data_IF_724148790453
#
_entry.id   IF_724148790453
#
_cell.length_a   1.000
_cell.length_b   1.000
_cell.length_c   1.000
_cell.angle_alpha   90.00
_cell.angle_beta   90.00
_cell.angle_gamma   90.00
#
_symmetry.space_group_name_H-M   'P 1'
#
loop_
_entity.id
_entity.type
_entity.pdbx_description
1 polymer ?
#
# COMPACT_ATOMS: atom_id res chain seq x y z
N UNK A 1 0.66 -15.02 26.30
CA UNK A 1 -0.31 -14.58 25.67
C UNK A 1 0.44 -15.56 24.39
N UNK A 2 0.82 -16.45 23.99
CA UNK A 2 1.84 -17.45 22.95
C UNK A 2 1.21 -18.38 22.00
N UNK A 3 -0.15 -18.40 21.23
CA UNK A 3 -0.34 -18.34 20.08
C UNK A 3 -0.41 -18.03 18.84
N UNK A 4 0.58 -17.89 18.03
CA UNK A 4 0.76 -17.25 16.86
C UNK A 4 -0.70 -17.15 16.04
N UNK A 5 -1.04 -16.46 16.13
CA UNK A 5 -2.92 -16.64 14.77
C UNK A 5 -2.56 -16.96 13.66
N UNK A 6 -3.31 -18.33 13.58
CA UNK A 6 -2.72 -19.12 12.11
C UNK A 6 -3.08 -18.26 10.61
N UNK A 7 -2.33 -17.75 9.83
CA UNK A 7 -3.24 -16.92 8.81
C UNK A 7 -4.45 -17.43 8.17
N UNK A 8 -4.78 -18.72 8.34
CA UNK A 8 -5.86 -19.57 7.91
C UNK A 8 -7.07 -18.96 8.50
N UNK A 9 -6.84 -18.57 9.79
CA UNK A 9 -7.78 -17.95 10.65
C UNK A 9 -8.41 -16.64 10.09
N UNK A 10 -7.63 -15.79 9.59
CA UNK A 10 -7.41 -14.64 8.84
C UNK A 10 -8.22 -14.02 8.07
N UNK A 11 -9.90 -14.88 8.00
CA UNK A 11 -10.79 -14.52 7.53
C UNK A 11 -12.23 -13.95 7.66
N UNK A 12 -13.14 -13.86 7.37
CA UNK A 12 -14.50 -13.15 7.68
C UNK A 12 -15.51 -14.27 8.28
N UNK A 13 -16.09 -14.35 9.27
CA UNK A 13 -17.15 -15.71 8.94
C UNK A 13 -17.90 -15.98 8.44
N UNK A 14 -18.63 -15.09 7.19
CA UNK A 14 -19.59 -15.34 6.36
C UNK A 14 -18.74 -16.17 4.58
N UNK A 15 -17.51 -15.82 5.12
CA UNK A 15 -16.55 -16.62 4.01
C UNK A 15 -16.84 -18.30 4.11
N UNK A 16 -16.37 -18.78 5.39
CA UNK A 16 -16.94 -19.98 5.89
C UNK A 16 -18.15 -20.45 5.45
N UNK A 17 -19.40 -19.77 6.10
CA UNK A 17 -20.59 -20.23 6.17
C UNK A 17 -21.28 -20.11 5.01
N UNK A 18 -20.65 -19.61 3.75
CA UNK A 18 -20.95 -19.60 2.19
C UNK A 18 -20.23 -20.67 1.36
N UNK A 19 -18.80 -20.74 2.28
CA UNK A 19 -18.30 -22.26 1.73
C UNK A 19 -18.64 -23.71 1.87
N UNK A 20 -19.43 -23.76 3.60
CA UNK A 20 -20.29 -24.64 3.80
C UNK A 20 -21.36 -24.85 2.94
N UNK A 21 -22.32 -23.16 2.55
CA UNK A 21 -23.42 -23.28 1.86
C UNK A 21 -23.16 -24.34 0.50
N UNK A 22 -21.85 -24.08 -0.10
CA UNK A 22 -21.43 -24.22 -1.48
C UNK A 22 -21.19 -25.32 -1.67
N UNK A 23 -20.46 -26.21 -0.58
CA UNK A 23 -20.45 -27.64 -0.25
C UNK A 23 -21.44 -28.40 -0.16
N UNK A 24 -23.08 -27.95 0.22
CA UNK A 24 -23.37 -28.76 0.75
C UNK A 24 -24.67 -28.77 -0.72
N UNK A 25 -24.56 -27.66 -1.51
CA UNK A 25 -25.37 -27.54 -2.72
C UNK A 25 -24.84 -27.78 -3.92
N UNK A 26 -23.04 -28.51 -3.98
CA UNK A 26 -22.51 -29.14 -5.01
C UNK A 26 -21.53 -27.99 -5.91
N UNK A 27 -21.45 -26.83 -5.28
CA UNK A 27 -21.39 -26.29 -5.73
C UNK A 27 -19.89 -25.65 -6.00
N UNK A 28 -19.12 -26.22 -4.67
CA UNK A 28 -17.68 -25.63 -4.41
C UNK A 28 -16.72 -25.69 -4.90
N UNK A 29 -17.15 -26.83 -5.83
CA UNK A 29 -15.97 -26.73 -6.98
C UNK A 29 -15.94 -26.51 -8.51
N UNK A 30 -17.26 -25.53 -8.07
CA UNK A 30 -17.35 -25.05 -9.46
C UNK A 30 -16.58 -23.70 -10.11
N UNK A 31 -15.84 -23.07 -10.85
CA UNK A 31 -15.15 -22.10 -11.38
C UNK A 31 -16.06 -21.07 -11.44
N UNK A 32 -15.20 -20.07 -10.50
CA UNK A 32 -15.53 -18.66 -10.51
C UNK A 32 -14.30 -17.74 -10.77
N UNK A 33 -14.28 -16.72 -11.39
CA UNK A 33 -13.60 -15.43 -11.16
C UNK A 33 -14.09 -14.34 -10.03
N UNK A 34 -12.94 -13.61 -9.15
CA UNK A 34 -13.18 -12.91 -8.61
C UNK A 34 -12.18 -11.51 -8.80
N UNK A 35 -12.61 -10.53 -9.26
CA UNK A 35 -11.11 -8.98 -9.00
C UNK A 35 -11.21 -8.19 -8.04
N UNK A 36 -10.61 -7.78 -7.43
CA UNK A 36 -10.07 -6.89 -6.59
C UNK A 36 -9.77 -5.79 -7.16
N UNK A 37 -10.49 -4.45 -7.32
CA UNK A 37 -10.03 -3.54 -7.47
C UNK A 37 -10.68 -1.96 -6.43
N UNK A 38 -9.77 -0.95 -6.85
CA UNK A 38 -10.74 0.10 -5.76
C UNK A 38 -11.80 1.19 -6.84
N UNK A 39 -12.57 1.52 -6.28
CA UNK A 39 -13.37 2.34 -7.24
C UNK A 39 -13.48 3.80 -7.67
N UNK A 40 -12.67 4.23 -6.04
CA UNK A 40 -12.72 5.34 -6.43
C UNK A 40 -11.33 5.73 -5.70
N UNK A 41 -10.48 6.89 -6.14
CA UNK A 41 -9.20 7.36 -6.01
C UNK A 41 -9.82 8.16 -4.43
N UNK A 42 -9.05 8.01 -3.73
CA UNK A 42 -9.04 9.51 -2.10
C UNK A 42 -8.90 10.73 -2.58
N UNK A 43 -9.76 11.73 -2.48
CA UNK A 43 -9.28 13.17 -2.92
C UNK A 43 -8.05 13.42 -2.60
N UNK A 44 -7.70 14.22 -4.09
CA UNK A 44 -6.25 14.94 -3.96
C UNK A 44 -5.03 13.87 -4.60
N UNK A 45 -5.75 12.55 -4.86
CA UNK A 45 -4.89 11.40 -5.12
C UNK A 45 -4.88 10.94 -6.60
N UNK A 46 -3.90 11.20 -7.38
CA UNK A 46 -3.85 11.12 -8.95
C UNK A 46 -3.79 10.12 -9.61
N UNK A 47 -3.52 9.08 -8.77
CA UNK A 47 -2.57 7.64 -8.87
C UNK A 47 -2.65 6.76 -7.41
N UNK A 48 -2.62 5.88 -7.48
CA UNK A 48 -2.44 4.46 -6.74
C UNK A 48 -0.93 3.55 -6.87
N UNK A 49 0.07 3.07 -6.22
CA UNK A 49 0.64 2.56 -6.21
C UNK A 49 0.39 1.26 -5.81
N UNK A 50 0.36 0.26 -6.31
CA UNK A 50 0.22 -1.29 -6.46
C UNK A 50 0.90 -2.14 -5.19
N UNK A 51 0.39 -2.31 -3.87
CA UNK A 51 1.42 -3.16 -3.10
C UNK A 51 0.77 -3.92 -2.16
N UNK A 52 1.35 -5.10 -1.65
CA UNK A 52 0.43 -5.61 -0.81
C UNK A 52 0.18 -7.63 -1.88
N UNK A 53 0.92 -7.66 -3.32
CA UNK A 53 0.66 -8.59 -3.45
C UNK A 53 1.78 -9.77 -3.14
N UNK A 54 2.69 -9.85 -2.87
CA UNK A 54 3.36 -11.11 -2.26
C UNK A 54 2.80 -11.52 -1.30
N UNK A 55 2.70 -10.92 -0.37
CA UNK A 55 1.55 -11.09 1.22
C UNK A 55 0.43 -11.85 0.35
N UNK A 56 -0.33 -11.67 -0.56
CA UNK A 56 -1.17 -12.52 -0.62
C UNK A 56 -1.34 -13.16 -1.72
N UNK A 57 -0.23 -13.53 -2.50
CA UNK A 57 0.51 -14.92 -2.84
C UNK A 57 0.92 -16.02 -2.37
N UNK A 58 1.64 -15.24 -1.15
CA UNK A 58 2.04 -16.36 0.34
C UNK A 58 1.44 -16.80 0.41
N UNK A 59 0.35 -16.02 1.37
CA UNK A 59 -0.74 -16.59 1.87
C UNK A 59 -1.38 -17.77 1.06
N UNK A 60 -1.75 -17.64 -0.04
CA UNK A 60 -2.64 -19.00 -0.86
C UNK A 60 -1.92 -19.75 -0.90
N UNK A 61 -0.54 -19.71 -1.57
CA UNK A 61 0.19 -21.18 -1.78
C UNK A 61 0.09 -22.10 -0.20
N UNK A 62 0.21 -20.99 1.03
CA UNK A 62 0.15 -21.90 2.31
C UNK A 62 -0.62 -21.77 2.61
N UNK A 63 -2.01 -21.76 2.19
CA UNK A 63 -3.33 -21.68 2.88
C UNK A 63 -3.61 -23.07 3.12
N UNK A 64 -3.98 -23.15 4.88
CA UNK A 64 -4.30 -24.62 4.76
C UNK A 64 -4.77 -24.02 6.32
N UNK A 65 -5.87 -25.52 6.59
CA UNK A 65 -6.05 -25.30 8.03
C UNK A 65 -5.36 -26.35 8.85
N UNK A 66 -4.79 -25.87 10.01
CA UNK A 66 -3.80 -26.77 10.71
C UNK A 66 -4.91 -27.57 11.60
N UNK A 67 -4.56 -28.74 12.87
CA UNK A 67 -5.88 -29.15 13.43
C UNK A 67 -6.46 -28.21 14.60
N UNK A 68 -5.40 -27.18 14.68
CA UNK A 68 -5.72 -26.03 16.07
C UNK A 68 -7.36 -25.53 15.61
N UNK A 69 -6.75 -25.14 14.33
CA UNK A 69 -7.40 -24.15 13.67
C UNK A 69 -8.69 -24.34 13.16
N UNK A 70 -8.92 -25.91 12.72
CA UNK A 70 -10.33 -26.92 13.07
C UNK A 70 -11.15 -26.97 13.84
N UNK A 71 -10.20 -27.14 15.01
CA UNK A 71 -10.89 -26.90 16.74
C UNK A 71 -11.52 -25.50 17.32
N UNK A 72 -10.56 -24.94 16.44
CA UNK A 72 -10.94 -22.84 16.87
C UNK A 72 -12.56 -23.05 16.52
N UNK A 73 -12.51 -23.18 14.84
CA UNK A 73 -13.91 -23.07 14.32
C UNK A 73 -14.84 -24.55 14.63
N UNK A 74 -14.56 -25.51 15.06
CA UNK A 74 -15.49 -26.57 15.86
C UNK A 74 -16.59 -25.70 16.59
N UNK A 75 -15.10 -24.70 17.55
CA UNK A 75 -15.86 -24.10 18.77
C UNK A 75 -17.09 -22.81 18.42
N UNK A 76 -17.05 -23.16 17.71
CA UNK A 76 -18.24 -21.41 17.08
C UNK A 76 -19.47 -22.84 17.04
N UNK A 77 -19.26 -23.65 16.64
CA UNK A 77 -20.70 -24.43 17.00
C UNK A 77 -21.98 -24.38 16.47
N UNK A 78 -21.49 -23.74 15.28
CA UNK A 78 -22.60 -23.80 13.68
C UNK A 78 -22.00 -24.88 12.46
N UNK A 79 -20.88 -25.67 11.99
CA UNK A 79 -20.84 -26.05 11.58
C UNK A 79 -20.39 -27.54 11.84
N UNK A 80 -21.16 -28.59 10.88
CA UNK A 80 -20.89 -30.18 11.51
C UNK A 80 -19.45 -30.73 11.01
N UNK A 81 -19.60 -31.76 11.59
CA UNK A 81 -18.40 -32.51 11.37
C UNK A 81 -17.38 -32.49 9.93
N UNK A 82 -18.59 -32.94 8.98
CA UNK A 82 -18.31 -32.86 7.50
C UNK A 82 -17.64 -32.05 6.80
N UNK A 83 -17.89 -30.99 7.21
CA UNK A 83 -17.30 -29.53 6.75
C UNK A 83 -16.22 -29.27 7.12
N UNK A 84 -15.99 -29.70 8.71
CA UNK A 84 -14.24 -29.51 9.46
C UNK A 84 -13.09 -30.41 8.77
N UNK A 85 -13.95 -31.60 8.12
CA UNK A 85 -12.93 -32.58 7.85
C UNK A 85 -12.46 -31.86 6.19
N UNK A 86 -13.88 -31.33 5.10
CA UNK A 86 -13.47 -30.65 4.12
C UNK A 86 -12.43 -29.94 3.96
N UNK A 87 -12.58 -29.30 4.90
CA UNK A 87 -11.85 -27.62 5.44
C UNK A 87 -10.15 -28.35 6.05
N UNK A 88 -10.24 -29.47 6.11
CA UNK A 88 -8.82 -29.66 6.97
C UNK A 88 -8.14 -30.10 5.50
N UNK A 89 -8.98 -30.59 4.17
CA UNK A 89 -7.87 -31.01 3.14
C UNK A 89 -8.20 -29.76 2.27
N UNK A 90 -8.47 -28.79 2.54
CA UNK A 90 -8.73 -27.39 1.31
C UNK A 90 -7.15 -27.33 1.46
N UNK A 91 -6.90 -26.88 0.25
CA UNK A 91 -5.84 -25.81 -0.46
C UNK A 91 -6.41 -24.55 -1.37
N UNK A 92 -5.61 -24.15 -1.72
CA UNK A 92 -6.33 -23.09 -3.07
C UNK A 92 -5.34 -23.46 -4.16
N UNK A 93 -6.47 -24.08 -4.61
CA UNK A 93 -5.63 -25.11 -6.54
C UNK A 93 -5.74 -23.78 -7.78
N UNK A 94 -6.24 -22.24 -7.18
CA UNK A 94 -6.79 -21.69 -8.51
C UNK A 94 -5.36 -20.89 -8.69
N UNK A 95 -6.00 -20.15 -9.81
CA UNK A 95 -4.90 -18.93 -10.53
C UNK A 95 -5.14 -17.47 -10.65
N UNK A 96 -4.07 -17.06 -10.20
CA UNK A 96 -4.22 -15.78 -10.28
C UNK A 96 -3.66 -14.54 -10.91
N UNK A 97 -4.34 -13.99 -11.80
CA UNK A 97 -3.65 -12.66 -12.69
C UNK A 97 -3.48 -11.30 -11.93
N UNK A 98 -2.55 -10.96 -11.65
CA UNK A 98 -2.12 -9.50 -11.11
C UNK A 98 -1.48 -8.48 -11.73
N UNK A 99 -1.88 -6.98 -11.65
CA UNK A 99 -0.56 -5.90 -12.19
C UNK A 99 0.77 -5.98 -11.06
N UNK A 100 1.91 -6.31 -11.51
CA UNK A 100 3.03 -6.33 -10.64
C UNK A 100 3.17 -5.13 -9.77
N UNK A 101 3.55 -5.48 -8.36
CA UNK A 101 3.44 -4.77 -7.23
C UNK A 101 4.68 -3.55 -7.82
N UNK A 102 4.15 -2.14 -7.08
CA UNK A 102 4.92 -1.00 -8.13
C UNK A 102 4.64 -0.11 -9.19
N UNK A 103 3.47 -0.97 -9.86
CA UNK A 103 2.38 -0.56 -11.05
C UNK A 103 1.69 0.75 -10.40
N UNK A 104 1.84 1.79 -11.34
CA UNK A 104 0.90 2.97 -11.11
C UNK A 104 -0.15 2.17 -11.70
N UNK A 105 -1.19 2.44 -10.99
CA UNK A 105 -3.19 2.17 -10.97
C UNK A 105 -3.79 3.15 -10.70
N UNK A 106 -5.35 3.51 -11.42
CA UNK A 106 -6.08 3.87 -10.99
C UNK A 106 -7.76 3.40 -11.02
N UNK A 107 -8.10 4.39 -10.61
CA UNK A 107 -9.53 3.61 -9.78
C UNK A 107 -10.27 3.04 -11.09
N UNK A 108 -11.01 2.07 -10.85
CA UNK A 108 -11.74 0.94 -11.71
C UNK A 108 -11.01 -0.49 -12.40
N UNK A 109 -9.42 0.14 -12.57
CA UNK A 109 -8.74 -0.98 -12.91
C UNK A 109 -8.68 -2.30 -11.80
N UNK A 110 -8.18 -3.57 -12.22
CA UNK A 110 -8.31 -4.73 -11.74
C UNK A 110 -6.63 -4.35 -10.95
N UNK A 111 -6.85 -4.55 -9.59
CA UNK A 111 -5.05 -4.90 -9.12
C UNK A 111 -4.77 -6.49 -9.22
N UNK A 112 -5.96 -7.38 -8.74
CA UNK A 112 -5.85 -8.65 -9.09
C UNK A 112 -7.02 -9.75 -9.75
N UNK A 113 -7.31 -10.83 -10.13
CA UNK A 113 -8.23 -11.53 -10.60
C UNK A 113 -7.85 -12.83 -9.91
N UNK A 114 -8.59 -13.25 -9.32
CA UNK A 114 -8.80 -15.08 -8.72
C UNK A 114 -9.35 -15.96 -9.40
N UNK A 115 -9.02 -16.60 -9.94
CA UNK A 115 -10.18 -17.62 -10.86
C UNK A 115 -9.47 -19.15 -10.27
N UNK A 116 -10.31 -19.40 -9.82
CA UNK A 116 -10.54 -21.10 -9.14
C UNK A 116 -11.69 -21.67 -8.51
N UNK A 117 -12.27 -22.87 -8.00
CA UNK A 117 -13.37 -23.26 -7.53
C UNK A 117 -14.01 -22.12 -6.63
N UNK A 118 -15.23 -21.93 -7.09
CA UNK A 118 -15.85 -20.64 -6.06
C UNK A 118 -15.16 -20.97 -4.36
N UNK A 119 -15.62 -22.03 -3.84
CA UNK A 119 -15.48 -21.91 -2.48
C UNK A 119 -13.97 -21.46 -2.21
N UNK A 120 -12.62 -21.99 -2.71
CA UNK A 120 -11.46 -21.43 -2.62
C UNK A 120 -10.88 -19.90 -2.72
N UNK A 121 -11.55 -19.02 -3.80
CA UNK A 121 -11.93 -18.19 -4.49
C UNK A 121 -12.56 -17.21 -3.16
N UNK A 122 -13.52 -17.36 -3.00
CA UNK A 122 -14.22 -16.77 -1.60
C UNK A 122 -13.98 -16.65 -0.13
N UNK A 123 -12.77 -18.07 -0.20
CA UNK A 123 -11.78 -17.77 1.07
C UNK A 123 -11.23 -16.81 1.22
N UNK A 124 -10.52 -16.50 0.56
CA UNK A 124 -9.53 -15.19 0.08
C UNK A 124 -9.69 -13.95 -0.18
N UNK A 125 -10.93 -13.50 0.13
CA UNK A 125 -11.38 -12.62 0.51
C UNK A 125 -11.05 -11.27 1.31
N UNK A 126 -11.28 -11.76 2.60
CA UNK A 126 -10.89 -11.09 3.55
C UNK A 126 -9.48 -10.67 3.50
N UNK A 127 -9.10 -11.72 3.55
CA UNK A 127 -7.09 -11.56 3.37
C UNK A 127 -6.14 -10.85 2.02
N UNK A 128 -7.19 -11.13 0.90
CA UNK A 128 -6.16 -10.54 0.32
C UNK A 128 -6.65 -8.73 -0.12
N UNK A 129 -7.83 -8.50 0.49
CA UNK A 129 -8.51 -7.20 0.57
C UNK A 129 -7.74 -6.24 1.25
N UNK A 130 -7.24 -6.98 2.18
CA UNK A 130 -7.07 -6.62 3.86
C UNK A 130 -5.23 -5.99 3.56
N UNK A 131 -4.75 -7.07 2.99
CA UNK A 131 -3.50 -7.30 2.28
C UNK A 131 -3.04 -5.32 1.19
N UNK A 132 -3.77 -5.81 -0.18
CA UNK A 132 -4.01 -4.77 -0.95
C UNK A 132 -4.48 -3.48 -0.56
N UNK A 133 -5.16 -3.45 0.33
CA UNK A 133 -5.91 -2.06 0.42
C UNK A 133 -4.86 -1.34 1.30
N UNK A 134 -4.42 -2.05 2.65
CA UNK A 134 -3.52 -1.35 3.54
C UNK A 134 -1.69 -0.79 3.01
N UNK A 135 -1.79 -2.04 2.16
CA UNK A 135 -0.50 -1.71 1.42
C UNK A 135 -0.27 -0.86 0.09
N UNK A 136 -1.32 -0.69 -0.56
CA UNK A 136 -1.32 0.20 -1.50
C UNK A 136 -1.52 1.79 -1.28
N UNK A 137 -2.79 1.78 0.20
CA UNK A 137 -2.72 3.05 0.55
C UNK A 137 -1.55 3.39 0.91
N UNK A 138 -0.39 2.81 1.56
CA UNK A 138 0.89 3.19 2.33
C UNK A 138 2.04 3.65 1.45
N UNK A 139 2.14 2.72 0.38
CA UNK A 139 2.79 2.73 -1.20
C UNK A 139 2.59 4.43 -1.47
N UNK A 140 1.33 4.41 -1.52
CA UNK A 140 1.23 5.87 -2.42
C UNK A 140 1.27 6.80 -1.71
N UNK A 141 0.77 6.62 -0.36
CA UNK A 141 1.13 7.76 0.24
C UNK A 141 2.62 8.59 0.86
N UNK A 142 3.44 7.26 0.95
CA UNK A 142 5.01 7.46 0.86
C UNK A 142 5.53 7.85 -0.42
N UNK A 143 4.72 7.30 -1.88
CA UNK A 143 5.16 8.00 -2.64
C UNK A 143 4.70 9.54 -2.67
N UNK A 144 4.08 10.27 -2.31
CA UNK A 144 3.63 11.32 -2.63
C UNK A 144 4.40 12.32 -1.50
N UNK A 145 4.29 11.78 -0.41
CA UNK A 145 5.66 12.79 0.73
C UNK A 145 7.29 12.56 -0.43
N UNK A 146 7.53 11.40 -1.13
CA UNK A 146 8.86 11.99 -1.31
C UNK A 146 8.91 12.67 -3.00
N UNK A 147 7.60 12.65 -3.67
CA UNK A 147 7.20 13.51 -4.88
C UNK A 147 7.72 15.01 -4.12
N UNK A 148 6.29 15.08 -2.73
CA UNK A 148 7.41 16.59 -2.33
C UNK A 148 8.40 16.87 -1.79
N UNK A 149 9.14 16.16 -1.32
CA UNK A 149 10.50 16.72 -0.91
C UNK A 149 11.62 16.88 -2.49
N UNK A 150 10.57 16.83 -3.51
CA UNK A 150 12.04 17.38 -4.90
C UNK A 150 13.18 16.85 -4.50
N UNK A 151 13.58 15.38 -4.28
CA UNK A 151 14.59 14.70 -4.08
C UNK A 151 15.66 14.72 -3.16
N UNK A 152 14.62 15.52 -1.99
CA UNK A 152 15.71 15.25 -0.57
C UNK A 152 15.09 14.54 0.53
N UNK A 153 15.64 13.87 1.36
CA UNK A 153 15.63 12.32 2.09
C UNK A 153 14.68 12.73 2.52
N UNK A 154 13.98 11.12 2.80
CA UNK A 154 12.36 11.28 3.21
C UNK A 154 12.17 9.79 4.20
N UNK A 155 12.40 10.11 5.20
CA UNK A 155 12.56 8.79 6.77
C UNK A 155 11.06 8.64 7.19
N UNK A 156 10.96 7.20 6.79
CA UNK A 156 9.65 6.89 7.95
C UNK A 156 10.26 6.72 9.25
N UNK A 157 9.38 7.56 10.48
CA UNK A 157 9.21 7.93 11.49
C UNK A 157 7.63 7.13 11.85
N UNK A 158 7.18 6.11 11.29
CA UNK A 158 5.79 6.05 11.35
C UNK A 158 5.50 4.37 12.36
N UNK A 159 6.43 3.57 12.50
CA UNK A 159 5.92 2.51 13.61
C UNK A 159 5.40 2.99 14.71
N UNK A 160 5.74 4.19 15.30
CA UNK A 160 5.03 4.36 16.79
C UNK A 160 3.41 4.81 16.55
N UNK A 161 3.36 5.45 15.35
CA UNK A 161 1.92 5.97 14.69
C UNK A 161 1.02 4.88 13.67
N UNK A 162 1.69 3.86 13.34
CA UNK A 162 1.07 2.96 12.89
C UNK A 162 -0.17 2.00 13.40
N UNK A 163 -1.59 1.51 12.93
CA UNK A 163 -2.50 1.10 13.26
C UNK A 163 -2.59 -0.40 13.59
N UNK A 164 -1.29 -0.45 14.59
CA UNK A 164 -0.18 -1.73 15.20
C UNK A 164 1.27 -2.24 14.33
N UNK A 165 1.27 -3.10 15.10
CA UNK A 165 3.05 -3.93 14.54
C UNK A 165 3.30 -3.78 13.57
N UNK A 166 1.93 -4.48 13.26
CA UNK A 166 2.45 -5.20 11.70
C UNK A 166 2.14 -4.38 10.16
N UNK A 167 0.79 -3.46 10.28
CA UNK A 167 0.99 -2.00 9.33
C UNK A 167 2.11 -1.48 9.46
N UNK A 168 2.78 -1.47 10.45
CA UNK A 168 4.28 -0.20 10.86
C UNK A 168 5.02 -1.32 10.00
N UNK A 169 5.09 -2.36 9.82
CA UNK A 169 6.10 -3.17 9.09
C UNK A 169 5.92 -2.99 8.00
N UNK A 170 4.61 -3.05 7.75
CA UNK A 170 3.99 -3.48 6.38
C UNK A 170 4.83 -1.76 5.58
N UNK A 171 4.45 -0.63 5.97
CA UNK A 171 5.01 0.85 5.97
C UNK A 171 6.53 0.60 5.81
N UNK A 172 7.47 0.11 6.29
CA UNK A 172 8.88 -0.17 5.89
C UNK A 172 8.91 -1.01 4.81
N UNK A 173 8.62 -1.87 4.90
CA UNK A 173 8.15 -2.64 3.13
C UNK A 173 8.12 -1.47 2.04
N UNK A 174 6.51 -0.93 2.34
CA UNK A 174 6.34 0.25 1.14
C UNK A 174 6.95 1.29 0.79
N UNK A 175 7.93 1.87 2.17
CA UNK A 175 8.86 2.63 1.98
C UNK A 175 10.27 2.42 1.36
N UNK A 176 10.50 0.88 1.16
CA UNK A 176 11.20 0.51 0.49
C UNK A 176 10.81 -0.16 -1.13
N UNK A 177 9.60 -0.38 -1.16
CA UNK A 177 8.89 -0.34 -2.97
C UNK A 177 9.25 1.04 -3.39
N UNK A 178 9.11 2.18 -2.93
CA UNK A 178 8.59 3.41 -3.36
C UNK A 178 9.66 4.44 -3.06
N UNK A 179 11.27 4.07 -2.60
CA UNK A 179 12.64 4.36 -2.95
C UNK A 179 12.61 5.34 -1.12
N UNK A 180 12.03 5.14 -0.67
CA UNK A 180 12.31 6.10 0.98
C UNK A 180 13.92 6.62 1.21
N UNK A 181 14.24 7.18 1.69
CA UNK A 181 15.89 7.38 2.03
C UNK A 181 16.09 6.39 3.84
N UNK A 182 15.06 5.96 3.88
CA UNK A 182 15.30 5.09 5.69
C UNK A 182 14.01 4.72 6.47
N UNK A 183 13.75 4.02 7.77
CA UNK A 183 13.09 3.70 8.19
C UNK A 183 13.94 3.86 9.99
N UNK A 184 12.68 4.54 10.72
CA UNK A 184 13.36 4.33 12.26
C UNK A 184 13.09 2.61 12.39
N UNK A 185 12.10 2.32 12.01
CA UNK A 185 11.65 0.91 12.09
C UNK A 185 12.79 -0.58 12.10
N UNK A 186 13.82 -0.46 13.22
CA UNK A 186 14.56 -1.34 13.24
C UNK A 186 14.40 -2.89 12.79
N UNK A 187 13.38 -3.53 13.15
CA UNK A 187 13.31 -4.84 12.51
C UNK A 187 12.60 -4.70 10.87
N UNK A 188 11.98 -3.59 10.80
CA UNK A 188 11.18 -3.70 9.31
C UNK A 188 12.94 -3.27 8.50
N UNK A 189 13.65 -2.28 8.98
CA UNK A 189 14.73 -2.11 8.37
C UNK A 189 15.61 -3.26 7.78
N UNK A 190 15.87 -3.82 8.78
CA UNK A 190 16.71 -5.35 8.56
C UNK A 190 15.78 -6.00 7.69
N UNK A 191 14.34 -6.44 7.98
CA UNK A 191 13.93 -7.65 6.98
C UNK A 191 13.51 -7.10 5.82
N UNK A 192 13.42 -5.55 5.30
CA UNK A 192 12.88 -5.55 3.81
C UNK A 192 14.47 -4.51 3.00
N UNK A 193 15.68 -4.89 4.09
CA UNK A 193 16.72 -3.88 3.03
C UNK A 193 16.52 -2.01 3.44
N UNK A 194 16.34 -1.74 4.05
CA UNK A 194 15.90 -0.66 4.55
C UNK A 194 16.92 0.11 5.16
N UNK A 195 17.26 1.29 4.83
CA UNK A 195 18.72 1.87 5.80
C UNK A 195 18.03 2.40 7.30
N UNK A 196 18.47 1.86 7.93
CA UNK A 196 18.02 2.46 9.32
C UNK A 196 18.16 3.86 9.50
N UNK A 197 17.35 4.34 10.02
CA UNK A 197 17.54 6.06 10.30
C UNK A 197 16.90 6.45 11.70
N UNK A 198 17.45 7.37 12.50
CA UNK A 198 16.95 7.84 13.37
C UNK A 198 18.26 8.49 14.30
N UNK A 199 17.53 9.33 15.06
CA UNK A 199 18.28 10.09 15.95
C UNK A 199 18.16 9.98 17.36
N UNK A 200 18.32 11.21 17.96
CA UNK A 200 17.67 11.04 19.61
C UNK A 200 16.20 11.72 19.73
N UNK A 201 15.93 11.26 20.85
CA UNK A 201 14.23 11.72 21.52
C UNK A 201 14.66 13.29 22.25
N UNK A 202 13.77 13.80 23.04
CA UNK A 202 13.98 15.26 23.59
C UNK A 202 13.67 14.74 24.83
N UNK A 203 13.36 13.20 25.57
CA UNK A 203 14.32 12.52 26.80
C UNK A 203 15.21 12.36 26.91
N UNK A 204 16.19 12.40 25.96
CA UNK A 204 17.80 12.09 26.09
C UNK A 204 18.49 13.51 26.42
N UNK A 205 17.91 14.48 25.84
CA UNK A 205 18.36 15.59 26.64
C UNK A 205 18.21 16.08 27.83
N UNK A 206 16.51 15.75 27.92
CA UNK A 206 15.92 16.42 29.44
C UNK A 206 16.69 15.07 30.70
N UNK A 207 16.78 14.16 30.09
CA UNK A 207 17.91 13.26 31.51
C UNK A 207 19.16 13.70 31.61
N UNK A 208 19.77 14.59 30.82
CA UNK A 208 21.09 15.42 31.26
C UNK A 208 20.85 16.78 31.92
N UNK A 209 22.05 17.44 32.71
CA UNK A 209 21.58 18.48 33.79
C UNK A 209 21.21 19.44 33.10
N UNK A 210 21.70 19.37 31.36
CA UNK A 210 21.82 20.47 30.30
C UNK A 210 21.89 20.05 29.20
N UNK A 211 21.56 20.82 28.35
CA UNK A 211 21.45 20.77 26.49
C UNK A 211 22.37 20.06 25.84
N UNK A 212 23.90 21.19 26.07
CA UNK A 212 25.08 21.05 26.17
C UNK A 212 25.31 19.69 26.38
N UNK A 213 25.55 19.01 27.55
CA UNK A 213 26.04 17.89 28.16
C UNK A 213 25.34 16.86 27.73
N UNK A 214 23.91 16.74 26.91
CA UNK A 214 23.07 15.86 26.57
C UNK A 214 24.22 15.52 24.70
N UNK A 215 24.20 17.06 24.32
CA UNK A 215 24.72 17.42 23.02
C UNK A 215 26.25 16.58 22.94
N UNK A 216 27.24 16.97 24.12
CA UNK A 216 28.66 16.43 23.80
C UNK A 216 28.57 14.81 24.12
N UNK A 217 28.05 13.87 25.39
CA UNK A 217 27.14 12.65 25.66
C UNK A 217 27.13 12.22 24.00
N UNK A 218 26.24 12.49 23.45
CA UNK A 218 25.70 11.68 22.09
C UNK A 218 26.74 12.24 21.06
N UNK A 219 27.71 12.99 20.84
CA UNK A 219 28.59 12.94 19.96
C UNK A 219 29.46 12.46 19.90
N UNK A 220 30.19 12.50 20.87
CA UNK A 220 31.35 11.36 21.67
C UNK A 220 30.79 9.99 21.10
N UNK A 221 29.64 9.42 21.38
CA UNK A 221 29.26 7.52 21.16
C UNK A 221 29.02 8.08 19.31
N UNK A 222 28.54 9.06 19.18
CA UNK A 222 28.13 8.71 17.47
C UNK A 222 28.44 9.49 16.09
N UNK A 223 29.65 10.44 16.55
CA UNK A 223 31.18 10.68 16.34
C UNK A 223 29.81 11.48 14.72
N UNK A 224 30.76 11.37 13.57
CA UNK A 224 30.34 11.81 12.36
C UNK A 224 28.59 11.89 11.73
N UNK A 225 28.21 10.11 12.74
CA UNK A 225 26.86 9.84 12.31
C UNK A 225 26.14 11.19 13.53
N UNK A 226 26.23 11.70 14.26
CA UNK A 226 25.68 12.52 14.78
C UNK A 226 24.99 13.75 14.32
N UNK A 227 23.45 13.42 14.62
CA UNK A 227 22.11 14.33 14.12
C UNK A 227 21.79 14.70 15.84
N UNK A 228 21.70 16.54 16.08
CA UNK A 228 21.52 17.26 17.51
C UNK A 228 20.23 17.17 17.03
N UNK A 229 19.40 17.23 18.28
CA UNK A 229 17.82 17.87 18.44
C UNK A 229 17.69 19.06 19.00
N UNK A 230 17.57 19.99 18.45
CA UNK A 230 18.01 21.49 18.88
C UNK A 230 16.83 22.29 19.30
N UNK A 231 15.38 21.78 19.74
CA UNK A 231 14.16 22.44 19.99
C UNK A 231 13.83 21.74 21.13
N UNK A 232 14.49 21.24 21.77
CA UNK A 232 14.04 20.72 23.14
C UNK A 232 13.19 21.80 24.16
N UNK A 233 14.05 22.90 24.27
CA UNK A 233 13.61 23.95 24.99
C UNK A 233 13.20 25.23 23.87
N UNK A 234 14.47 25.98 23.76
CA UNK A 234 14.58 26.98 23.09
C UNK A 234 15.22 26.99 21.55
N UNK A 235 15.06 26.88 20.48
CA UNK A 235 15.29 26.45 19.23
C UNK A 235 16.64 27.40 19.11
N UNK A 236 16.69 28.72 19.32
CA UNK A 236 17.68 29.36 19.21
C UNK A 236 18.76 28.88 19.51
N UNK A 237 18.67 28.76 21.04
CA UNK A 237 19.70 28.13 22.03
C UNK A 237 20.10 27.10 21.68
N UNK A 238 19.35 26.12 21.20
CA UNK A 238 19.65 24.63 20.71
C UNK A 238 20.84 24.52 19.53
N UNK A 239 20.29 24.94 18.36
CA UNK A 239 21.73 25.72 17.88
C UNK A 239 22.89 26.57 17.77
N UNK A 240 22.94 27.56 19.24
CA UNK A 240 24.27 27.90 19.35
C UNK A 240 24.73 27.17 20.14
N UNK A 241 24.38 25.85 21.18
CA UNK A 241 24.55 24.73 21.55
C UNK A 241 25.40 23.57 20.75
N UNK A 242 24.75 23.82 19.76
CA UNK A 242 24.96 22.60 18.97
C UNK A 242 26.10 23.29 17.84
N UNK A 243 26.48 24.10 17.71
CA UNK A 243 27.62 24.72 17.32
C UNK A 243 28.55 24.50 17.97
N UNK A 244 28.51 24.98 19.76
CA UNK A 244 29.36 24.96 20.51
C UNK A 244 29.92 23.38 20.47
N UNK A 245 29.07 22.78 20.16
CA UNK A 245 29.92 20.99 20.27
C UNK A 245 30.17 20.60 18.53
N UNK A 246 29.52 21.44 18.21
CA UNK A 246 30.56 20.86 16.75
C UNK A 246 31.84 21.40 16.65
N UNK A 247 32.05 22.78 16.71
CA UNK A 247 33.28 23.25 17.17
C UNK A 247 34.40 22.39 17.98
N UNK A 248 34.02 21.72 19.03
CA UNK A 248 34.54 20.81 19.90
C UNK A 248 35.33 19.52 18.73
N UNK A 249 33.93 18.90 18.28
CA UNK A 249 34.18 17.89 17.55
C UNK A 249 35.22 18.02 16.40
N UNK A 250 34.90 19.29 15.56
CA UNK A 250 35.76 19.92 14.43
C UNK A 250 37.52 19.88 15.34
N UNK A 251 37.93 20.49 16.62
CA UNK A 251 39.54 20.49 16.79
C UNK A 251 40.00 18.76 16.98
N UNK A 252 38.76 17.69 16.98
CA UNK A 252 39.33 16.48 17.18
C UNK A 252 39.15 16.15 15.73
N UNK A 253 38.88 16.61 14.55
CA UNK A 253 38.80 15.83 13.29
C UNK A 253 37.53 15.54 12.87
N UNK A 254 36.60 15.26 13.50
CA UNK A 254 35.06 15.08 13.32
C UNK A 254 34.62 16.39 12.67
N UNK A 255 33.20 16.30 11.77
CA UNK A 255 32.79 17.17 11.37
C UNK A 255 30.78 16.74 11.94
N UNK A 256 30.18 17.61 12.34
CA UNK A 256 28.79 17.21 12.96
C UNK A 256 28.06 17.41 11.62
N UNK A 257 27.53 16.04 11.51
CA UNK A 257 26.43 15.28 10.52
C UNK A 257 25.24 16.95 10.36
N UNK A 258 24.62 16.91 11.42
CA UNK A 258 23.66 17.90 10.98
C UNK A 258 22.46 18.25 12.50
N UNK A 259 21.51 19.12 12.31
CA UNK A 259 20.92 19.50 13.06
C UNK A 259 19.19 19.14 12.76
N UNK A 260 18.34 18.72 13.98
CA UNK A 260 17.19 18.54 14.19
C UNK A 260 15.70 19.48 14.34
N UNK A 261 14.82 20.23 13.47
CA UNK A 261 13.96 20.56 14.07
C UNK A 261 12.67 19.69 14.24
N UNK A 262 11.82 20.03 14.93
CA UNK A 262 10.62 18.99 15.26
C UNK A 262 9.15 19.65 15.70
N UNK A 263 9.84 21.22 16.09
CA UNK A 263 8.46 21.61 16.48
C UNK A 263 8.30 23.26 15.98
N UNK A 264 7.36 24.18 15.83
CA UNK A 264 7.50 26.10 15.75
C UNK A 264 7.43 25.87 13.83
N UNK A 265 7.69 27.12 13.82
CA UNK A 265 7.32 27.39 12.32
C UNK A 265 8.79 26.41 11.50
N UNK A 266 8.56 25.33 11.35
CA UNK A 266 9.75 24.56 10.47
C UNK A 266 10.74 25.42 9.44
N UNK A 267 9.56 26.22 8.45
CA UNK A 267 10.44 26.71 7.55
C UNK A 267 11.06 28.01 8.14
N UNK A 268 10.79 28.95 9.08
CA UNK A 268 11.03 29.98 9.71
C UNK A 268 12.55 29.70 10.19
N UNK A 269 12.30 28.79 11.12
CA UNK A 269 13.47 28.13 11.97
C UNK A 269 14.33 27.28 11.01
N UNK A 270 14.29 26.12 9.51
CA UNK A 270 15.67 26.38 9.18
C UNK A 270 16.28 27.49 8.39
N UNK A 271 15.52 28.42 7.89
CA UNK A 271 16.55 29.74 7.57
C UNK A 271 17.29 30.06 8.40
N UNK A 272 16.83 30.08 9.88
CA UNK A 272 17.55 30.56 11.15
C UNK A 272 18.68 29.49 11.43
N UNK A 273 18.11 28.40 11.92
CA UNK A 273 19.66 27.31 11.60
C UNK A 273 20.79 27.71 10.56
N UNK A 274 20.32 27.89 9.30
CA UNK A 274 21.05 27.74 8.28
C UNK A 274 22.14 29.00 8.04
N UNK A 275 21.82 29.97 8.56
CA UNK A 275 22.14 31.64 8.62
C UNK A 275 23.19 31.35 9.45
N UNK A 276 22.74 31.01 10.86
CA UNK A 276 23.64 30.97 11.69
C UNK A 276 24.28 29.73 11.51
N UNK A 277 24.20 28.74 10.99
CA UNK A 277 25.43 28.10 10.86
C UNK A 277 26.67 28.24 9.40
N UNK A 278 25.70 28.88 8.54
CA UNK A 278 26.76 29.30 7.76
C UNK A 278 27.55 30.54 8.30
N UNK A 279 27.29 31.42 9.35
CA UNK A 279 28.12 32.42 9.90
C UNK A 279 29.26 31.44 10.65
N UNK A 280 29.00 30.45 11.34
CA UNK A 280 29.94 29.92 12.39
C UNK A 280 30.75 28.93 11.62
N UNK A 281 30.84 29.05 9.96
CA UNK A 281 31.43 28.17 9.29
C UNK A 281 31.55 26.92 9.25
N UNK A 282 29.52 26.49 9.26
CA UNK A 282 29.34 24.93 9.29
C UNK A 282 28.08 24.73 7.71
N UNK A 283 28.82 25.35 6.60
CA UNK A 283 27.61 25.49 5.64
C UNK A 283 27.82 24.14 5.03
N UNK A 284 28.15 22.79 5.53
CA UNK A 284 27.88 21.62 4.83
C UNK A 284 27.28 20.93 6.54
N UNK A 285 26.55 21.40 7.47
CA UNK A 285 26.15 20.65 8.01
C UNK A 285 24.19 20.51 7.82
N UNK A 286 23.94 19.54 7.69
CA UNK A 286 22.52 19.35 7.80
C UNK A 286 21.30 20.11 8.12
N UNK A 287 20.39 20.32 7.71
CA UNK A 287 18.69 20.69 8.60
C UNK A 287 17.86 19.53 8.42
N UNK A 288 17.89 18.48 9.18
CA UNK A 288 16.81 17.93 9.25
C UNK A 288 15.41 18.12 9.67
N UNK A 289 13.89 18.12 9.24
CA UNK A 289 12.85 18.32 10.25
C UNK A 289 12.12 17.14 10.18
N UNK A 290 11.12 17.23 11.13
CA UNK A 290 10.33 16.53 11.76
C UNK A 290 9.27 16.74 12.54
N UNK A 291 7.88 16.34 12.85
CA UNK A 291 7.12 16.84 13.60
C UNK A 291 5.78 17.16 12.54
N UNK A 292 4.63 16.22 12.50
CA UNK A 292 3.15 16.40 11.85
C UNK A 292 3.25 17.04 10.70
N UNK A 293 4.57 16.21 9.89
CA UNK A 293 4.76 16.61 7.98
C UNK A 293 3.79 15.95 7.58
N UNK A 294 3.11 16.24 6.31
CA UNK A 294 2.10 15.77 5.84
C UNK A 294 3.24 16.04 3.61
N UNK A 295 2.60 15.37 2.86
CA UNK A 295 2.69 15.83 1.46
C UNK A 295 2.94 17.09 1.00
N UNK A 296 1.36 17.84 1.84
CA UNK A 296 1.56 19.28 1.57
C UNK A 296 2.12 20.24 2.36
N UNK A 297 2.86 19.97 3.37
CA UNK A 297 3.23 20.53 4.38
C UNK A 297 4.72 20.63 3.69
N UNK A 298 5.05 19.34 3.55
CA UNK A 298 6.49 19.34 2.79
C UNK A 298 6.91 20.17 1.36
N UNK A 299 5.50 19.81 0.28
CA UNK A 299 5.70 20.31 -0.68
C UNK A 299 6.02 22.08 -0.87
N UNK A 300 4.99 22.76 0.33
CA UNK A 300 4.90 23.98 0.88
C UNK A 300 6.60 24.37 0.95
N UNK A 301 7.02 23.60 2.03
CA UNK A 301 8.54 23.73 2.80
C UNK A 301 9.28 24.05 1.73
N UNK A 302 9.18 22.84 0.62
CA UNK A 302 10.08 22.98 -0.90
C UNK A 302 9.85 24.22 -1.73
N UNK A 303 8.67 24.42 -1.98
CA UNK A 303 8.82 24.82 -3.67
C UNK A 303 7.76 26.30 -2.86
N UNK A 304 6.93 26.40 -2.08
CA UNK A 304 6.88 27.56 -1.79
C UNK A 304 8.08 28.30 -1.15
N UNK A 305 7.86 28.07 0.14
CA UNK A 305 8.97 28.65 1.09
C UNK A 305 10.54 28.65 0.60
N UNK A 306 11.06 27.78 0.30
CA UNK A 306 12.08 27.33 -0.53
C UNK A 306 13.02 27.17 0.97
N UNK A 307 12.50 26.61 1.76
CA UNK A 307 13.45 26.46 2.72
C UNK A 307 14.54 25.40 2.71
N UNK A 308 15.90 25.89 3.32
CA UNK A 308 16.87 25.12 2.95
C UNK A 308 16.51 23.72 4.48
N UNK A 309 16.38 22.78 3.73
CA UNK A 309 16.27 21.75 4.34
C UNK A 309 16.59 20.55 3.54
N UNK A 310 17.32 19.82 4.69
CA UNK A 310 18.17 19.11 3.78
C UNK A 310 17.61 17.26 3.54
N UNK A 311 16.10 17.01 4.73
CA UNK A 311 15.30 15.83 4.81
C UNK A 311 14.37 15.74 5.45
N UNK A 312 13.73 15.15 5.64
CA UNK A 312 12.18 14.70 6.45
C UNK A 312 11.86 13.70 6.69
N UNK A 313 11.86 13.66 8.41
CA UNK A 313 10.91 12.48 9.00
C UNK A 313 9.68 12.82 9.29
N UNK A 314 8.60 11.59 8.42
CA UNK A 314 7.19 11.67 8.32
C UNK A 314 6.96 10.38 9.16
N UNK A 315 5.99 10.74 10.00
CA UNK A 315 5.70 10.29 11.23
C UNK A 315 3.91 9.40 10.83
N UNK A 316 2.89 10.45 11.46
CA UNK A 316 2.18 9.93 11.50
C UNK A 316 0.88 9.89 9.90
N UNK A 317 1.46 11.10 9.15
CA UNK A 317 0.46 11.01 7.93
C UNK A 317 1.33 9.43 7.11
N UNK A 318 2.72 9.22 7.30
CA UNK A 318 2.65 7.82 6.71
C UNK A 318 1.96 6.66 7.52
N UNK A 319 1.87 6.58 8.43
CA UNK A 319 1.51 5.69 9.32
C UNK A 319 0.13 5.14 9.07
N UNK A 320 -0.81 6.36 8.93
CA UNK A 320 -2.32 6.40 9.27
C UNK A 320 -2.37 6.62 7.34
N UNK A 321 -1.60 6.35 6.18
CA UNK A 321 -2.04 6.49 5.07
C UNK A 321 -2.41 7.95 4.20
N UNK A 322 -2.03 9.33 5.54
CA UNK A 322 -2.76 9.95 5.31
C UNK A 322 -3.89 10.67 5.34
N UNK A 323 -4.47 10.94 4.43
CA UNK A 323 -5.99 11.63 4.80
C UNK A 323 -6.60 10.53 4.15
N UNK A 324 -6.08 9.45 3.48
CA UNK A 324 -7.14 8.53 3.10
C UNK A 324 -6.62 7.06 3.75
N UNK A 325 -7.25 6.97 5.48
CA UNK A 325 -6.93 5.61 6.37
C UNK A 325 -6.86 4.35 5.56
N UNK A 326 -8.25 4.08 4.64
CA UNK A 326 -8.42 3.06 3.86
C UNK A 326 -8.86 3.55 2.90
N UNK A 327 -8.67 2.52 1.93
CA UNK A 327 -9.17 2.59 0.34
C UNK A 327 -10.56 2.23 -0.09
N UNK A 328 -11.44 2.46 -1.00
CA UNK A 328 -12.76 2.01 -1.34
C UNK A 328 -12.31 0.77 -2.10
N UNK A 329 -11.86 -0.35 -1.57
CA UNK A 329 -11.41 -1.32 -2.30
C UNK A 329 -11.89 -2.68 -2.22
N UNK A 330 -12.43 -3.22 -3.29
CA UNK A 330 -13.75 -4.28 -3.27
C UNK A 330 -13.21 -6.04 -3.87
N UNK A 331 -13.62 -6.74 -3.48
CA UNK A 331 -13.33 -8.11 -4.33
C UNK A 331 -14.73 -8.79 -4.62
N UNK A 332 -14.75 -9.07 -6.21
CA UNK A 332 -16.26 -8.95 -6.39
C UNK A 332 -16.15 -10.65 -7.60
N UNK A 333 -17.08 -11.41 -7.82
CA UNK A 333 -17.30 -11.80 -8.54
C UNK A 333 -17.91 -11.60 -9.77
N UNK A 334 -16.60 -11.99 -10.87
CA UNK A 334 -17.12 -11.43 -11.81
C UNK A 334 -17.49 -12.56 -13.26
N UNK A 335 -17.50 -13.68 -12.98
CA UNK A 335 -17.85 -14.63 -13.32
C UNK A 335 -17.90 -16.37 -12.29
N UNK A 336 -18.91 -17.40 -13.07
CA UNK A 336 -19.28 -18.37 -12.34
C UNK A 336 -19.59 -19.10 -13.34
N UNK A 337 -19.11 -20.24 -13.20
CA UNK A 337 -19.51 -21.78 -14.21
C UNK A 337 -19.57 -21.37 -15.69
N UNK A 338 -18.84 -20.76 -15.88
CA UNK A 338 -18.78 -20.22 -17.60
C UNK A 338 -19.72 -19.00 -17.92
N UNK A 339 -20.11 -18.71 -16.69
CA UNK A 339 -21.29 -17.48 -16.86
C UNK A 339 -20.60 -16.10 -16.39
N UNK A 340 -20.59 -15.25 -17.10
CA UNK A 340 -20.06 -13.89 -16.92
C UNK A 340 -21.14 -13.34 -15.50
N UNK A 341 -21.01 -12.59 -14.65
CA UNK A 341 -21.38 -12.14 -13.72
C UNK A 341 -21.52 -10.88 -13.32
N UNK A 342 -22.41 -9.89 -13.06
CA UNK A 342 -22.28 -8.25 -12.45
C UNK A 342 -22.80 -8.32 -11.24
N UNK A 343 -22.20 -7.52 -10.43
CA UNK A 343 -23.03 -6.54 -9.44
C UNK A 343 -23.94 -5.05 -10.26
N UNK A 344 -25.09 -5.02 -10.03
CA UNK A 344 -25.52 -3.93 -10.88
C UNK A 344 -26.52 -2.90 -9.77
N UNK A 345 -26.26 -3.08 -8.49
CA UNK A 345 -26.71 -2.04 -7.42
C UNK A 345 -26.24 -0.65 -7.70
N UNK A 346 -26.86 0.74 -7.97
CA UNK A 346 -26.65 1.95 -8.07
C UNK A 346 -25.62 2.51 -7.44
N UNK A 347 -24.26 2.74 -8.16
CA UNK A 347 -22.98 3.18 -7.75
C UNK A 347 -21.82 2.17 -6.99
N UNK A 348 -22.26 0.77 -7.35
CA UNK A 348 -21.41 -0.64 -6.87
C UNK A 348 -21.96 -1.14 -8.43
N UNK A 349 -21.62 -0.85 -9.47
CA UNK A 349 -21.40 -1.86 -10.54
C UNK A 349 -20.51 -2.27 -10.79
N UNK A 350 -19.98 -3.53 -11.24
CA UNK A 350 -19.26 -4.20 -11.90
C UNK A 350 -19.21 -4.68 -13.23
N UNK A 351 -17.77 -4.39 -13.96
CA UNK A 351 -17.35 -5.28 -14.97
C UNK A 351 -17.80 -6.74 -15.19
N UNK A 352 -18.43 -6.83 -15.68
CA UNK A 352 -18.89 -8.78 -16.36
C UNK A 352 -17.35 -9.58 -16.64
N UNK A 353 -17.26 -11.05 -16.07
CA UNK A 353 -16.27 -11.64 -16.80
C UNK A 353 -15.15 -11.26 -16.06
N UNK A 354 -14.13 -12.38 -16.76
CA UNK A 354 -12.89 -12.34 -16.64
C UNK A 354 -11.84 -11.04 -17.36
N UNK A 355 -10.84 -9.90 -16.88
CA UNK A 355 -10.36 -8.58 -17.61
C UNK A 355 -8.81 -9.35 -17.91
N UNK A 356 -7.92 -7.68 -18.66
CA UNK A 356 -6.74 -7.43 -18.67
C UNK A 356 -7.34 -6.05 -18.85
N UNK A 357 -6.04 -5.29 -18.16
CA UNK A 357 -5.95 -4.09 -18.57
C UNK A 357 -5.00 -3.49 -19.52
N UNK A 358 -4.79 -3.19 -20.41
CA UNK A 358 -4.09 -2.50 -21.38
C UNK A 358 -3.62 -1.13 -21.24
N UNK A 359 -2.34 -0.97 -20.94
CA UNK A 359 -1.60 0.68 -20.94
C UNK A 359 -1.24 1.09 -21.96
N UNK A 360 -1.41 2.21 -22.16
CA UNK A 360 -0.77 3.07 -23.62
C UNK A 360 0.41 3.31 -23.28
N UNK A 361 1.70 3.68 -23.43
CA UNK A 361 2.76 3.80 -22.91
C UNK A 361 3.17 5.13 -23.19
N UNK A 362 2.29 6.18 -23.62
CA UNK A 362 2.03 7.95 -23.84
C UNK A 362 1.11 8.27 -22.38
N UNK A 363 0.44 7.64 -21.55
CA UNK A 363 -0.38 7.80 -20.55
C UNK A 363 -1.21 8.61 -21.04
N UNK A 364 -2.02 8.36 -22.03
CA UNK A 364 -3.23 8.85 -23.05
C UNK A 364 -4.46 7.93 -22.29
N UNK A 365 -4.61 7.17 -21.77
CA UNK A 365 -5.43 6.03 -20.95
C UNK A 365 -5.61 4.76 -20.95
N UNK A 366 -5.83 3.96 -19.77
CA UNK A 366 -6.14 2.68 -20.06
C UNK A 366 -7.17 1.58 -20.99
N UNK A 367 -7.14 1.03 -21.12
CA UNK A 367 -8.24 0.25 -22.10
C UNK A 367 -8.78 -1.10 -20.93
N UNK A 368 -9.62 -1.14 -20.54
CA UNK A 368 -10.18 -2.46 -18.99
C UNK A 368 -11.21 -2.97 -20.41
N UNK A 369 -10.75 -4.74 -21.23
CA UNK A 369 -10.88 -5.75 -22.10
C UNK A 369 -11.30 -6.53 -21.25
N UNK A 370 -12.17 -7.80 -22.07
CA UNK A 370 -12.36 -8.88 -21.37
C UNK A 370 -11.31 -9.92 -21.85
N UNK A 371 -11.10 -10.76 -20.80
CA UNK A 371 -9.29 -11.23 -20.96
C UNK A 371 -8.52 -12.44 -22.42
N UNK A 372 -10.02 -12.27 -22.68
CA UNK A 372 -10.08 -13.03 -24.36
C UNK A 372 -9.66 -12.61 -25.28
N UNK A 373 -10.10 -10.85 -25.16
CA UNK A 373 -9.81 -9.92 -26.37
C UNK A 373 -8.46 -9.99 -26.97
N UNK A 374 -8.12 -10.05 -28.23
CA UNK A 374 -6.55 -9.17 -28.80
C UNK A 374 -6.37 -8.09 -27.92
N UNK A 375 -5.10 -7.87 -28.04
CA UNK A 375 -4.56 -7.03 -27.62
C UNK A 375 -5.03 -5.50 -28.54
N UNK A 376 -5.28 -4.29 -28.47
CA UNK A 376 -5.39 -3.20 -29.04
C UNK A 376 -4.91 -2.99 -30.03
N UNK A 377 -5.18 -2.51 -31.31
CA UNK A 377 -3.98 -1.84 -32.40
C UNK A 377 -3.00 -0.92 -31.44
N UNK A 378 -1.95 -1.12 -32.41
CA UNK A 378 -0.50 -0.37 -31.47
C UNK A 378 0.26 -0.19 -30.31
N UNK A 379 0.62 0.23 -29.64
CA UNK A 379 1.70 0.45 -28.56
C UNK A 379 1.38 0.14 -27.35
N UNK A 380 0.64 -1.29 -26.88
CA UNK A 380 -0.24 -1.17 -25.58
C UNK A 380 0.60 -2.65 -24.52
N UNK A 381 0.77 -2.15 -23.76
CA UNK A 381 1.02 -3.42 -22.39
C UNK A 381 0.08 -3.91 -22.02
N UNK A 382 0.04 -5.42 -21.25
CA UNK A 382 -1.24 -5.76 -20.63
C UNK A 382 -0.65 -5.48 -19.41
N UNK A 383 -1.35 -5.08 -18.20
CA UNK A 383 -0.88 -4.80 -16.76
C UNK A 383 -1.28 -6.11 -16.15
N UNK A 384 -2.35 -7.06 -16.29
CA UNK A 384 -2.41 -7.91 -15.51
C UNK A 384 -1.77 -9.26 -15.94
N UNK A 385 -0.40 -9.86 -15.37
CA UNK A 385 0.24 -10.86 -15.57
C UNK A 385 0.02 -11.92 -14.65
N UNK A 386 -0.23 -13.39 -15.24
CA UNK A 386 -0.28 -14.27 -14.41
C UNK A 386 0.83 -14.38 -13.70
N UNK A 387 0.96 -14.03 -12.41
CA UNK A 387 1.32 -14.72 -11.30
C UNK A 387 1.38 -15.59 -10.08
N UNK A 388 0.50 -16.62 -10.37
CA UNK A 388 -0.48 -17.94 -9.68
C UNK A 388 -0.74 -19.00 -10.31
N UNK A 389 -0.46 -20.32 -10.81
CA UNK A 389 -0.95 -21.07 -11.76
C UNK A 389 -1.35 -21.93 -10.89
N UNK A 390 -2.46 -22.83 -10.46
CA UNK A 390 -2.51 -24.20 -10.09
C UNK A 390 -2.10 -24.36 -8.55
N UNK A 391 -2.82 -23.04 -7.43
CA UNK A 391 -1.81 -22.74 -6.35
C UNK A 391 -0.16 -22.41 -5.56
N UNK A 392 0.03 -22.47 -7.53
CA UNK A 392 1.84 -22.55 -7.41
C UNK A 392 2.07 -20.51 -7.54
N UNK A 393 2.98 -20.04 -7.17
CA UNK A 393 3.88 -18.96 -7.50
C UNK A 393 4.40 -19.65 -8.95
N UNK A 394 4.45 -18.55 -10.10
CA UNK A 394 4.80 -18.65 -11.45
C UNK A 394 6.26 -17.81 -11.24
N UNK A 395 6.58 -17.56 -12.36
CA UNK A 395 8.41 -16.94 -12.36
C UNK A 395 8.20 -15.29 -11.95
N UNK A 396 7.11 -14.72 -12.70
CA UNK A 396 6.35 -13.47 -12.81
C UNK A 396 6.02 -13.32 -11.19
N UNK A 397 5.41 -14.40 -10.21
CA UNK A 397 4.77 -14.18 -9.08
C UNK A 397 6.03 -14.25 -8.13
N UNK A 398 7.02 -14.11 -8.43
CA UNK A 398 8.46 -14.88 -7.72
C UNK A 398 9.32 -13.33 -7.37
N UNK A 399 8.57 -12.45 -7.93
CA UNK A 399 9.42 -10.97 -8.03
C UNK A 399 10.22 -10.54 -6.54
N UNK A 400 11.06 -10.18 -6.52
CA UNK A 400 11.91 -9.71 -5.05
C UNK A 400 11.26 -8.30 -5.32
N UNK A 401 11.51 -7.85 -3.68
CA UNK A 401 10.86 -6.37 -3.32
C UNK A 401 12.38 -5.35 -4.14
N UNK A 402 13.67 -5.61 -4.58
CA UNK A 402 14.27 -5.09 -5.03
C UNK A 402 13.94 -4.81 -6.90
N UNK A 403 13.12 -5.88 -7.26
CA UNK A 403 12.70 -5.99 -8.85
C UNK A 403 11.00 -5.27 -8.74
N UNK A 404 10.46 -4.99 -7.72
CA UNK A 404 9.46 -4.26 -7.62
C UNK A 404 9.57 -2.89 -7.35
N UNK A 405 10.85 -2.40 -6.52
CA UNK A 405 11.48 -1.06 -6.23
C UNK A 405 11.68 -0.66 -7.80
N UNK A 406 12.27 -1.26 -8.69
CA UNK A 406 12.56 -0.95 -10.17
C UNK A 406 11.56 -0.69 -11.16
N UNK A 407 10.66 -1.34 -10.86
CA UNK A 407 9.79 -1.30 -11.90
C UNK A 407 8.72 -0.14 -11.15
N UNK A 408 8.47 0.27 -9.86
CA UNK A 408 8.14 1.51 -9.49
C UNK A 408 8.92 2.54 -10.25
N UNK A 409 10.39 3.04 -9.89
CA UNK A 409 10.96 3.90 -10.58
C UNK A 409 11.06 3.92 -11.92
N UNK A 410 10.57 2.98 -12.54
CA UNK A 410 10.53 2.72 -14.17
C UNK A 410 8.98 3.48 -14.96
N UNK A 411 7.88 2.99 -13.83
CA UNK A 411 6.24 3.57 -13.87
C UNK A 411 6.60 5.05 -13.45
N UNK A 412 7.04 5.25 -12.38
CA UNK A 412 6.95 6.67 -11.95
C UNK A 412 7.95 7.74 -12.46
N UNK A 413 8.94 7.31 -13.36
CA UNK A 413 9.93 8.36 -14.58
C UNK A 413 8.60 8.59 -15.74
N UNK A 414 8.74 7.67 -16.17
CA UNK A 414 7.24 8.19 -17.10
C UNK A 414 5.71 8.57 -16.95
N UNK A 415 5.80 8.30 -15.69
CA UNK A 415 4.00 9.00 -15.00
C UNK A 415 4.40 10.46 -15.65
N UNK A 416 3.26 11.23 -15.93
CA UNK A 416 3.11 12.63 -16.32
C UNK A 416 2.94 13.36 -15.08
N UNK A 417 3.55 14.22 -15.26
CA UNK A 417 3.99 15.25 -13.64
C UNK A 417 1.94 15.90 -13.44
N UNK A 418 1.55 15.92 -14.39
CA UNK A 418 -0.03 16.53 -13.87
C UNK A 418 -0.62 15.57 -13.09
N UNK A 419 -0.77 14.20 -13.66
CA UNK A 419 -1.13 13.09 -12.53
C UNK A 419 -0.50 13.26 -11.26
N UNK A 420 0.43 13.51 -10.78
CA UNK A 420 1.75 13.67 -9.64
C UNK A 420 1.15 14.83 -8.80
N UNK A 421 0.18 15.71 -9.31
CA UNK A 421 -0.26 17.00 -8.34
C UNK A 421 -0.82 16.22 -7.14
N UNK A 422 -0.22 17.47 -6.08
CA UNK A 422 -0.52 17.05 -4.66
C UNK A 422 -2.24 17.88 -4.80
N UNK A 423 -2.72 18.54 -5.22
CA UNK A 423 -3.81 19.03 -5.17
C UNK A 423 -4.95 18.74 -6.53
N UNK A 424 -5.95 18.31 -6.52
CA UNK A 424 -6.88 18.51 -7.79
C UNK A 424 -6.44 17.84 -8.67
N UNK A 425 -5.81 16.70 -8.57
CA UNK A 425 -5.11 16.07 -9.57
C UNK A 425 -5.90 15.58 -11.30
N UNK A 426 -5.98 15.69 -11.83
CA UNK A 426 -6.90 15.34 -13.24
C UNK A 426 -7.38 13.84 -13.30
N UNK A 427 -8.20 13.11 -13.13
CA UNK A 427 -8.62 11.83 -13.70
C UNK A 427 -8.13 11.30 -14.86
N UNK A 428 -7.19 10.21 -14.26
CA UNK A 428 -6.58 9.34 -15.47
C UNK A 428 -7.83 8.68 -16.09
N UNK A 429 -7.95 8.31 -17.36
CA UNK A 429 -9.08 7.82 -18.28
C UNK A 429 -8.84 6.29 -18.26
N UNK A 430 -9.65 5.76 -17.79
CA UNK A 430 -9.74 4.08 -17.89
C UNK A 430 -11.13 3.82 -19.08
N UNK A 431 -11.02 3.40 -19.84
CA UNK A 431 -11.92 2.80 -20.59
C UNK A 431 -12.19 1.41 -20.77
N UNK A 432 -13.60 0.71 -20.87
CA UNK A 432 -13.97 -0.32 -21.33
C UNK A 432 -13.97 -0.60 -22.76
N UNK A 433 -13.11 -1.46 -23.13
CA UNK A 433 -13.58 -2.35 -24.41
C UNK A 433 -14.63 -1.92 -25.29
N UNK A 434 -14.93 -2.08 -26.44
CA UNK A 434 -16.60 -1.86 -27.24
C UNK A 434 -16.92 -3.36 -26.72
N UNK A 435 -16.29 -4.60 -26.88
CA UNK A 435 -17.17 -6.05 -26.45
C UNK A 435 -16.50 -6.71 -24.82
N UNK A 436 -15.92 -5.12 -24.22
CA UNK A 436 -16.92 -4.89 -22.61
C UNK A 436 -17.93 -4.79 -22.54
N UNK A 437 -18.17 -4.04 -23.14
CA UNK A 437 -19.70 -2.91 -22.80
C UNK A 437 -20.94 -4.15 -23.69
N UNK A 438 -20.20 -4.61 -24.93
CA UNK A 438 -21.38 -5.62 -25.27
C UNK A 438 -21.70 -6.72 -24.75
N UNK A 439 -20.88 -7.06 -23.73
CA UNK A 439 -20.76 -8.45 -23.21
C UNK A 439 -21.54 -7.69 -21.47
N UNK A 440 -21.30 -6.60 -20.96
CA UNK A 440 -22.02 -6.19 -19.64
C UNK A 440 -23.84 -5.99 -20.44
N UNK A 441 -23.56 -5.26 -21.90
CA UNK A 441 -25.33 -5.40 -22.13
C UNK A 441 -25.90 -6.43 -21.92
N UNK A 442 -25.66 -7.61 -22.67
CA UNK A 442 -25.75 -9.04 -22.62
C UNK A 442 -26.11 -9.59 -21.32
N UNK A 443 -25.09 -9.42 -20.25
CA UNK A 443 -25.19 -10.39 -18.91
C UNK A 443 -26.74 -9.41 -18.59
N UNK A 444 -26.85 -8.17 -18.28
CA UNK A 444 -28.11 -7.01 -18.20
C UNK A 444 -29.45 -7.43 -18.93
N UNK A 445 -29.53 -7.86 -19.87
CA UNK A 445 -31.11 -8.88 -20.81
C UNK A 445 -31.28 -9.72 -20.43
N UNK A 446 -30.04 -10.79 -19.86
CA UNK A 446 -29.94 -12.13 -19.56
C UNK A 446 -30.85 -11.78 -17.93
N UNK A 447 -30.29 -11.10 -17.01
CA UNK A 447 -31.04 -11.28 -16.22
C UNK A 447 -32.54 -10.23 -15.62
N UNK A 448 -32.13 -9.55 -16.47
CA UNK A 448 -33.51 -9.23 -16.81
C UNK A 448 -35.04 -10.35 -17.50
N UNK A 449 -34.71 -11.25 -18.22
CA UNK A 449 -35.59 -11.88 -18.50
C UNK A 449 -35.62 -12.76 -17.34
N UNK A 450 -34.58 -13.25 -16.38
CA UNK A 450 -35.22 -13.88 -15.34
C UNK A 450 -35.81 -13.44 -14.52
N UNK A 451 -35.92 -12.24 -14.08
CA UNK A 451 -36.44 -11.88 -13.30
C UNK A 451 -38.01 -11.37 -13.64
N UNK A 452 -38.59 -11.57 -15.16
CA UNK A 452 -39.70 -11.12 -15.25
C UNK A 452 -40.38 -12.30 -14.88
N UNK A 453 -42.04 -12.24 -14.59
CA UNK A 453 -42.84 -12.87 -13.72
C UNK A 453 -43.17 -13.85 -14.74
N UNK A 454 -43.16 -15.39 -14.94
CA UNK A 454 -43.40 -16.15 -15.38
C UNK A 454 -44.90 -16.18 -16.26
N UNK A 455 -45.54 -15.41 -16.61
CA UNK A 455 -47.03 -15.56 -17.50
C UNK A 455 -47.62 -16.90 -17.38
N UNK A 456 -47.78 -17.81 -16.13
CA UNK A 456 -49.26 -18.49 -15.89
C UNK A 456 -50.07 -17.96 -17.30
N UNK A 457 -49.74 -18.78 -18.41
CA UNK A 457 -50.73 -18.65 -19.73
C UNK A 457 -52.09 -19.63 -18.88
N UNK A 458 -53.06 -18.28 -17.89
CA UNK A 458 -54.06 -19.25 -17.52
C UNK A 458 -54.80 -19.73 -18.86
N UNK A 459 -54.63 -21.17 -19.12
CA UNK A 459 -55.83 -22.13 -20.67
C UNK A 459 -57.23 -21.81 -19.57
N UNK A 460 -58.16 -20.74 -19.85
CA UNK A 460 -59.41 -20.81 -19.99
C UNK A 460 -60.10 -22.24 -20.73
N UNK A 461 -60.55 -22.68 -20.03
CA UNK A 461 -61.63 -23.62 -20.29
C UNK A 461 -62.87 -22.97 -20.22
N UNK A 462 -63.52 -22.80 -21.23
CA UNK A 462 -64.67 -22.55 -21.65
C UNK A 462 -65.58 -23.87 -21.74
#
# INVERSE_FOLDING_TARGET
MNGETSPALLLDLYELTMADAYRRESMADRPATFSLFVRSEPADWGYLVAAGLDDCLLWLEQLHFTPADLEAVARLRIFPDEFLVWLGELRFTGSVRAVPEGTIVFAGEPLLEVDGPVAEAQLAETYLLNQMTLQTGLATQASRCRHAAGGRAVVDFALRRAPGVDAGMKLARCSRLVGLSGSSNVAGAHRYGVASSGTMGHSFVQAHRDETAAFRAYAQVFREATVLLVDTYDTAQGIERAIEVAREMRREGVELRGVRLDSGDLGAEAFRARRRLDQEGFPTMTIFVSGGLDEYSIERLVKVDGAPIDGFGVGTSLGAAGKAPTLDSVYKMVSYDGRAVRKTSPGKETWPGPKQLWRDFEWQGDILAAADEPAPEGNWEPLLKEVMRDGRLTAVGQRSLADSHRHFESQWSSLPTHLKSLTSPPRYPVVPSGHLLELTAHVDRCRAEIDQPTRTKSTGMG
#
